data_IF_216429629360
#
_entry.id   IF_216429629360
#
_cell.length_a   1.000
_cell.length_b   1.000
_cell.length_c   1.000
_cell.angle_alpha   90.00
_cell.angle_beta   90.00
_cell.angle_gamma   90.00
#
_symmetry.space_group_name_H-M   'P 1'
#
loop_
_entity.id
_entity.type
_entity.pdbx_description
1 polymer ?
#
# COMPACT_ATOMS: atom_id res chain seq x y z
N UNK A 1 21.79 0.26 -14.27
CA UNK A 1 20.36 -0.52 -13.70
C UNK A 1 19.16 0.26 -13.37
N UNK A 2 18.53 0.65 -14.03
CA UNK A 2 17.60 1.72 -14.02
C UNK A 2 16.40 0.91 -12.66
N UNK A 3 16.82 1.36 -11.70
CA UNK A 3 15.95 1.26 -10.99
C UNK A 3 14.36 1.91 -10.88
N UNK A 4 13.60 1.61 -11.32
CA UNK A 4 12.34 1.90 -11.34
C UNK A 4 11.63 2.38 -9.72
N UNK A 5 11.43 3.15 -9.23
CA UNK A 5 10.73 3.68 -8.26
C UNK A 5 9.49 2.62 -8.14
N UNK A 6 9.27 2.28 -6.27
CA UNK A 6 8.54 1.41 -5.81
C UNK A 6 7.20 2.08 -6.23
N UNK A 7 6.81 2.58 -6.80
CA UNK A 7 5.33 3.46 -6.39
C UNK A 7 4.25 3.05 -6.70
N UNK A 8 3.31 3.17 -5.84
CA UNK A 8 1.76 3.28 -6.23
C UNK A 8 0.95 4.47 -6.36
N UNK A 9 0.47 4.78 -7.82
CA UNK A 9 -0.29 6.11 -7.83
C UNK A 9 -2.04 5.55 -7.60
N UNK A 10 -2.28 4.43 -7.48
CA UNK A 10 -3.55 4.22 -7.31
C UNK A 10 -4.53 4.26 -8.72
N UNK A 11 -4.30 4.09 -9.99
CA UNK A 11 -4.54 4.09 -10.98
C UNK A 11 -5.03 3.18 -12.28
N UNK A 12 -4.37 2.50 -11.67
CA UNK A 12 -4.16 0.86 -12.43
C UNK A 12 -4.22 -0.48 -12.03
N UNK A 13 -5.52 -0.90 -11.62
CA UNK A 13 -6.25 -2.11 -10.99
C UNK A 13 -5.47 -2.55 -9.94
N UNK A 14 -6.33 -4.05 -9.92
CA UNK A 14 -5.93 -5.15 -8.74
C UNK A 14 -4.22 -5.45 -9.42
N UNK A 15 -4.00 -5.50 -10.51
CA UNK A 15 -2.77 -6.21 -10.86
C UNK A 15 -1.63 -5.43 -10.51
N UNK A 16 -1.51 -3.47 -11.01
CA UNK A 16 -0.59 -2.49 -10.24
C UNK A 16 -1.09 -3.24 -8.48
N UNK A 17 -2.05 -2.93 -8.04
CA UNK A 17 -1.81 -2.87 -6.80
C UNK A 17 -1.42 -4.02 -5.83
N UNK A 18 -1.16 -5.99 -6.70
CA UNK A 18 -0.45 -6.89 -6.88
C UNK A 18 0.48 -6.80 -6.53
N UNK A 19 1.37 -6.34 -7.66
CA UNK A 19 2.65 -6.36 -7.70
C UNK A 19 3.25 -5.48 -7.02
N UNK A 20 2.60 -4.46 -6.47
CA UNK A 20 3.27 -3.44 -5.25
C UNK A 20 3.13 -4.08 -4.18
N UNK A 21 2.11 -4.66 -3.89
CA UNK A 21 2.13 -5.32 -2.96
C UNK A 21 3.66 -6.42 -2.41
N UNK A 22 3.45 -7.20 -3.78
CA UNK A 22 4.60 -8.45 -3.56
C UNK A 22 5.98 -7.55 -3.69
N UNK A 23 6.35 -6.74 -4.44
CA UNK A 23 7.52 -5.34 -4.47
C UNK A 23 8.21 -5.11 -2.72
N UNK A 24 6.81 -4.63 -2.32
CA UNK A 24 7.02 -4.22 -1.04
C UNK A 24 7.46 -5.37 -0.04
N UNK A 25 6.95 -6.14 0.23
CA UNK A 25 7.06 -7.84 0.61
C UNK A 25 8.27 -7.89 0.76
N UNK A 26 8.81 -8.23 -0.70
CA UNK A 26 10.24 -8.47 -1.27
C UNK A 26 11.83 -7.19 -0.34
N UNK A 27 11.21 -6.30 -0.75
CA UNK A 27 11.41 -4.87 0.39
C UNK A 27 11.48 -5.44 1.79
N UNK A 28 10.79 -5.73 2.49
CA UNK A 28 10.75 -5.92 4.21
C UNK A 28 11.58 -7.27 4.14
N UNK A 29 11.39 -8.35 3.67
CA UNK A 29 12.09 -9.07 3.53
C UNK A 29 13.62 -9.07 3.32
N UNK A 30 14.15 -8.32 2.17
CA UNK A 30 15.50 -8.08 2.24
C UNK A 30 16.24 -6.72 2.76
N UNK A 31 15.58 -6.15 3.89
CA UNK A 31 15.65 -4.67 4.55
C UNK A 31 15.80 -5.42 5.88
N UNK A 32 15.48 -6.41 5.91
CA UNK A 32 14.91 -7.21 7.59
C UNK A 32 13.57 -6.33 8.62
N UNK A 33 12.65 -5.32 7.58
CA UNK A 33 12.14 -4.34 7.82
C UNK A 33 11.00 -5.10 9.22
N UNK A 34 11.27 -4.28 10.62
CA UNK A 34 10.33 -4.99 11.33
C UNK A 34 8.97 -4.57 10.86
N UNK A 35 7.98 -5.14 11.90
CA UNK A 35 6.28 -5.01 11.73
C UNK A 35 6.28 -3.68 11.64
N UNK A 36 6.44 -3.20 13.16
CA UNK A 36 6.38 -1.69 13.72
C UNK A 36 6.30 -0.44 12.44
N UNK A 37 7.47 -1.25 11.73
CA UNK A 37 7.98 0.06 9.97
C UNK A 37 7.51 -0.16 9.08
N UNK A 38 6.86 -1.59 8.75
CA UNK A 38 6.63 -1.90 7.61
C UNK A 38 5.13 -0.82 6.81
N UNK A 39 4.07 -0.55 7.87
CA UNK A 39 3.68 0.21 7.31
C UNK A 39 4.10 2.22 7.06
N UNK A 40 5.28 2.70 8.04
CA UNK A 40 5.96 3.59 7.46
C UNK A 40 6.06 3.50 6.49
N UNK A 41 7.15 2.33 5.98
CA UNK A 41 7.50 2.04 4.86
C UNK A 41 6.57 1.99 3.72
N UNK A 42 6.03 1.32 3.78
CA UNK A 42 4.83 1.03 2.26
C UNK A 42 4.04 2.32 1.57
N UNK A 43 3.69 3.22 2.96
CA UNK A 43 2.89 4.65 2.79
C UNK A 43 4.07 5.51 2.41
N UNK A 44 5.28 5.60 2.32
CA UNK A 44 6.41 6.47 1.76
C UNK A 44 6.58 5.68 0.31
N UNK A 45 5.90 5.10 -0.15
CA UNK A 45 6.05 5.34 -1.78
C UNK A 45 4.71 5.17 -2.39
N UNK A 46 3.45 5.68 -1.74
CA UNK A 46 1.93 5.97 -2.46
C UNK A 46 2.43 7.56 -3.22
N UNK A 47 1.61 7.68 -4.46
CA UNK A 47 2.04 8.71 -4.75
C UNK A 47 0.38 9.13 -5.58
N UNK A 48 0.62 10.48 -5.79
CA UNK A 48 -0.77 10.94 -6.17
C UNK A 48 -2.44 10.72 -5.45
N UNK A 49 -3.48 9.94 -6.28
CA UNK A 49 -4.22 9.50 -5.69
C UNK A 49 -3.97 8.47 -4.33
N UNK A 50 -3.15 7.70 -4.52
CA UNK A 50 -3.05 6.94 -3.27
C UNK A 50 -2.30 7.56 -2.02
N UNK A 51 -1.53 8.53 -2.55
CA UNK A 51 -0.81 9.21 -1.32
C UNK A 51 -1.83 10.17 -0.33
N UNK A 52 -2.87 10.92 -1.32
CA UNK A 52 -4.01 11.86 -1.02
C UNK A 52 -4.82 10.59 -0.23
N UNK A 53 -5.23 9.77 -0.56
CA UNK A 53 -6.49 9.06 0.23
C UNK A 53 -5.52 8.14 1.33
N UNK A 54 -4.58 8.30 1.53
CA UNK A 54 -3.38 7.70 2.87
C UNK A 54 -3.42 8.79 3.69
N UNK A 55 -2.88 10.16 3.58
CA UNK A 55 -3.34 11.33 3.66
C UNK A 55 -4.58 11.70 4.80
N UNK A 56 -5.70 11.68 3.93
CA UNK A 56 -7.49 11.66 4.18
C UNK A 56 -7.52 10.66 5.28
N UNK A 57 -7.32 9.33 5.21
CA UNK A 57 -6.99 8.08 6.53
C UNK A 57 -6.80 8.56 7.40
N UNK A 58 -5.22 9.17 7.68
CA UNK A 58 -4.76 9.38 8.94
C UNK A 58 -5.27 10.67 9.32
N UNK A 59 -6.12 11.33 8.90
CA UNK A 59 -6.30 12.41 9.08
C UNK A 59 -7.72 11.94 10.23
N UNK A 60 -8.59 10.92 9.64
CA UNK A 60 -9.63 10.34 10.28
C UNK A 60 -9.44 9.95 11.46
N UNK A 61 -8.38 8.59 11.20
CA UNK A 61 -7.74 7.74 12.39
C UNK A 61 -6.93 8.34 13.58
N UNK A 62 -6.38 9.36 12.81
CA UNK A 62 -5.18 9.51 13.96
C UNK A 62 -4.14 9.22 13.39
N UNK A 63 -2.66 10.05 13.65
CA UNK A 63 -1.66 9.29 13.41
C UNK A 63 -1.27 7.98 14.03
N UNK A 64 -1.63 8.33 15.46
CA UNK A 64 -0.80 7.06 16.36
C UNK A 64 -1.74 5.59 15.83
N UNK A 65 -3.24 5.69 15.76
CA UNK A 65 -3.65 4.59 15.54
C UNK A 65 -3.89 4.14 13.86
N UNK A 66 -3.28 5.31 13.14
CA UNK A 66 -2.74 4.52 11.59
C UNK A 66 -1.53 4.27 11.55
N UNK A 67 -0.70 4.78 12.07
CA UNK A 67 0.69 3.73 12.28
C UNK A 67 1.00 2.44 13.27
N UNK A 68 -0.15 1.88 14.25
CA UNK A 68 -0.01 0.80 14.81
C UNK A 68 -0.79 -0.56 14.21
N UNK A 69 -1.48 0.39 13.23
CA UNK A 69 -2.08 -0.77 11.44
C UNK A 69 -0.97 -1.50 11.60
N UNK A 70 -1.09 -3.10 11.29
CA UNK A 70 -0.89 -4.08 10.47
C UNK A 70 -0.44 -3.83 9.08
N UNK A 71 0.48 -4.52 8.43
CA UNK A 71 0.92 -4.81 7.11
C UNK A 71 -0.53 -5.44 6.58
N UNK A 72 -1.15 -6.36 6.98
CA UNK A 72 -2.16 -6.88 6.95
C UNK A 72 -3.32 -6.20 6.44
N UNK A 73 -3.78 -5.20 7.34
CA UNK A 73 -5.10 -4.34 7.64
C UNK A 73 -4.64 -3.58 6.40
N UNK A 74 -3.68 -2.34 6.16
CA UNK A 74 -3.12 -1.64 5.35
C UNK A 74 -3.27 -2.64 3.95
N UNK A 75 -2.84 -3.74 3.62
CA UNK A 75 -3.36 -4.53 1.84
C UNK A 75 -4.74 -4.30 2.43
N UNK A 76 -5.82 -4.79 2.94
CA UNK A 76 -6.87 -5.08 3.34
C UNK A 76 -7.70 -3.56 2.35
N UNK A 77 -7.13 -2.32 3.36
CA UNK A 77 -7.90 -1.64 2.87
C UNK A 77 -7.70 -0.64 1.77
N UNK A 78 -6.17 -1.04 1.12
CA UNK A 78 -5.62 -0.62 -0.22
C UNK A 78 -7.01 -1.82 -0.88
N UNK A 79 -7.15 -2.90 -0.66
CA UNK A 79 -8.07 -3.63 -1.51
C UNK A 79 -8.96 -2.91 -1.88
N UNK A 80 -9.77 -2.98 -0.65
CA UNK A 80 -11.01 -2.11 -0.55
C UNK A 80 -11.23 -1.10 -1.25
N UNK A 81 -10.13 -0.35 -1.69
CA UNK A 81 -10.14 0.83 -1.72
C UNK A 81 -9.79 1.00 -3.29
N UNK A 82 -9.04 -0.30 -4.22
CA UNK A 82 -8.43 0.21 -5.10
C UNK A 82 -9.08 -1.49 -6.02
N UNK A 83 -9.29 -2.17 -5.57
CA UNK A 83 -10.28 -3.27 -6.13
C UNK A 83 -11.22 -3.19 -6.79
N UNK A 84 -12.30 -3.15 -7.62
CA UNK A 84 -13.31 -3.11 -7.73
C UNK A 84 -13.72 -4.41 -8.20
N UNK A 85 -15.01 -4.68 -7.20
CA UNK A 85 -16.06 -5.71 -6.94
C UNK A 85 -16.11 -6.71 -8.45
N UNK A 86 -16.53 -5.85 -9.66
CA UNK A 86 -16.07 -6.50 -10.50
C UNK A 86 -15.59 -6.85 -11.58
N UNK A 87 -13.89 -6.58 -11.07
CA UNK A 87 -12.88 -6.88 -11.65
C UNK A 87 -12.40 -8.41 -10.96
N UNK A 88 -12.83 -9.12 -9.87
CA UNK A 88 -12.73 -10.16 -9.55
C UNK A 88 -13.83 -11.27 -10.21
N UNK A 89 -14.90 -11.09 -10.94
CA UNK A 89 -15.66 -11.80 -11.62
C UNK A 89 -14.79 -12.35 -13.22
N UNK A 90 -13.68 -11.86 -12.76
CA UNK A 90 -13.18 -11.40 -14.22
C UNK A 90 -11.77 -12.73 -14.87
N UNK A 91 -11.65 -13.38 -13.31
CA UNK A 91 -10.74 -14.26 -13.05
C UNK A 91 -11.07 -15.57 -13.50
#
# INVERSE_FOLDING_TARGET
MKCQPLYFKGTEGVVELTQWFERIEMVFLISNCLAENQVKFATCTLLAGALTWWNSHVRIVGNDAAYVMTWIELKKKMADKYCPRNEIKKI
#
